data_IF_654784865066
#
_entry.id   IF_654784865066
#
_cell.length_a   1.000
_cell.length_b   1.000
_cell.length_c   1.000
_cell.angle_alpha   90.00
_cell.angle_beta   90.00
_cell.angle_gamma   90.00
#
_symmetry.space_group_name_H-M   'P 1'
#
loop_
_entity.id
_entity.type
_entity.pdbx_description
1 polymer ?
#
# COMPACT_ATOMS: atom_id res chain seq x y z
N UNK A 1 -17.10 25.61 11.89
CA UNK A 1 -16.88 24.40 12.57
C UNK A 1 -16.11 23.65 11.32
N UNK A 2 -14.83 23.76 11.67
CA UNK A 2 -14.04 22.34 11.02
C UNK A 2 -14.27 21.10 11.05
N UNK A 3 -14.67 20.92 10.34
CA UNK A 3 -15.12 19.49 9.82
C UNK A 3 -14.32 18.25 10.20
N UNK A 4 -13.76 17.82 11.53
CA UNK A 4 -13.54 16.59 11.91
C UNK A 4 -12.92 15.84 10.81
N UNK A 5 -12.40 15.67 9.56
CA UNK A 5 -12.02 14.67 8.38
C UNK A 5 -10.71 13.92 9.61
N UNK A 6 -11.50 12.26 9.59
CA UNK A 6 -10.41 11.28 9.86
C UNK A 6 -9.95 11.15 11.02
N UNK A 7 -10.88 11.37 12.33
CA UNK A 7 -10.84 11.44 13.76
C UNK A 7 -9.59 10.03 14.51
N UNK A 8 -10.14 9.16 13.76
CA UNK A 8 -9.16 8.00 14.00
C UNK A 8 -7.77 8.02 13.65
N UNK A 9 -7.71 8.34 12.58
CA UNK A 9 -5.99 8.83 12.02
C UNK A 9 -5.10 9.80 12.97
N UNK A 10 -5.79 10.88 13.06
CA UNK A 10 -5.78 11.82 14.19
C UNK A 10 -5.61 11.36 15.43
N UNK A 11 -6.27 10.45 16.17
CA UNK A 11 -5.88 10.02 17.32
C UNK A 11 -5.07 9.14 16.95
N UNK A 12 -4.66 8.42 16.14
CA UNK A 12 -3.40 7.84 16.27
C UNK A 12 -1.90 8.77 15.98
N UNK A 13 -2.22 9.72 15.52
CA UNK A 13 -0.94 10.56 15.17
C UNK A 13 -0.63 11.47 16.47
N UNK A 14 -1.61 11.92 17.00
CA UNK A 14 -1.44 12.46 18.84
C UNK A 14 -0.49 11.14 19.29
N UNK A 15 -0.81 10.14 18.99
CA UNK A 15 -0.32 8.62 20.07
C UNK A 15 0.97 8.22 19.33
N UNK A 16 1.75 8.40 18.44
CA UNK A 16 3.20 7.95 17.84
C UNK A 16 3.02 7.67 16.21
N UNK A 17 1.91 7.42 15.45
CA UNK A 17 1.83 7.43 14.14
C UNK A 17 2.24 8.72 13.82
N UNK A 18 2.86 8.75 12.36
CA UNK A 18 3.07 9.61 11.38
C UNK A 18 2.04 10.22 10.44
N UNK A 19 1.39 11.84 10.24
CA UNK A 19 0.92 11.90 9.12
C UNK A 19 1.86 13.07 8.52
N UNK A 20 1.56 13.36 7.19
CA UNK A 20 2.17 13.88 6.25
C UNK A 20 1.89 14.28 4.88
N UNK A 21 3.18 14.93 3.93
CA UNK A 21 2.56 14.83 2.56
C UNK A 21 4.25 14.24 1.51
N UNK A 22 4.09 13.38 0.57
CA UNK A 22 5.25 12.95 0.15
C UNK A 22 4.98 13.77 -1.28
N UNK A 23 6.19 13.62 -2.26
CA UNK A 23 5.75 14.22 -3.53
C UNK A 23 5.75 13.33 -4.28
N UNK A 24 4.72 13.13 -5.63
CA UNK A 24 4.39 12.30 -6.69
C UNK A 24 4.88 12.85 -7.90
N UNK A 25 4.65 12.04 -8.74
CA UNK A 25 4.66 12.23 -10.17
C UNK A 25 2.97 12.95 -10.88
N UNK A 26 3.44 14.05 -12.21
CA UNK A 26 1.92 14.30 -12.44
C UNK A 26 1.89 13.46 -13.94
N UNK A 27 2.73 12.41 -14.04
CA UNK A 27 2.28 11.00 -14.97
C UNK A 27 1.12 10.27 -14.37
N UNK A 28 -0.05 10.62 -15.17
CA UNK A 28 -1.54 9.29 -14.53
C UNK A 28 -0.50 8.05 -14.52
N UNK A 29 -0.60 7.31 -14.32
CA UNK A 29 0.13 5.52 -14.08
C UNK A 29 1.18 5.64 -13.72
N UNK A 30 2.22 6.57 -13.64
CA UNK A 30 3.57 6.56 -13.63
C UNK A 30 3.68 6.66 -11.85
N UNK A 31 2.65 6.94 -11.17
CA UNK A 31 2.81 7.19 -10.14
C UNK A 31 2.75 5.76 -9.03
N UNK A 32 2.18 4.90 -9.70
CA UNK A 32 1.85 3.70 -8.98
C UNK A 32 3.20 2.70 -9.04
N UNK A 33 3.51 2.82 -10.13
CA UNK A 33 4.72 2.38 -11.01
C UNK A 33 6.20 2.71 -9.90
N UNK A 34 6.25 4.04 -9.49
CA UNK A 34 6.98 4.21 -9.05
C UNK A 34 7.03 4.39 -7.16
N UNK A 35 5.73 4.11 -6.94
CA UNK A 35 5.77 3.58 -5.77
C UNK A 35 6.42 2.05 -4.95
N UNK A 36 6.27 1.44 -6.08
CA UNK A 36 6.36 -0.20 -6.19
C UNK A 36 7.92 -0.26 -6.83
N UNK A 37 8.41 0.25 -7.84
CA UNK A 37 9.43 0.56 -8.15
C UNK A 37 10.53 0.80 -7.44
N UNK A 38 10.39 2.34 -6.97
CA UNK A 38 11.21 2.97 -6.21
C UNK A 38 12.03 3.71 -6.84
N UNK A 39 11.63 4.18 -8.32
CA UNK A 39 12.49 4.64 -9.31
C UNK A 39 11.68 5.59 -9.73
N UNK A 40 12.00 7.38 -9.50
CA UNK A 40 11.08 8.49 -9.72
C UNK A 40 11.21 8.72 -11.08
N UNK A 41 12.31 8.03 -12.09
CA UNK A 41 12.46 8.39 -13.50
C UNK A 41 11.32 7.34 -14.42
N UNK A 42 11.42 6.36 -13.48
CA UNK A 42 9.82 5.14 -14.36
C UNK A 42 9.02 5.76 -14.91
N UNK A 43 8.32 6.12 -15.67
CA UNK A 43 7.72 6.51 -16.56
C UNK A 43 6.47 5.74 -16.70
N UNK A 44 6.66 4.45 -17.14
CA UNK A 44 5.48 3.40 -17.90
C UNK A 44 4.25 3.19 -16.63
N UNK A 45 3.11 3.45 -17.26
CA UNK A 45 1.98 2.87 -16.67
C UNK A 45 2.21 1.25 -16.29
N UNK A 46 3.20 0.52 -16.48
CA UNK A 46 3.01 -0.70 -16.12
C UNK A 46 4.42 -1.04 -16.60
N UNK A 47 4.64 -2.18 -14.92
CA UNK A 47 5.90 -2.27 -14.59
C UNK A 47 7.05 -3.49 -15.69
N UNK A 48 6.32 -3.55 -16.99
CA UNK A 48 7.80 -3.86 -17.63
C UNK A 48 8.70 -3.90 -17.32
N UNK A 49 10.03 -4.54 -17.63
CA UNK A 49 11.34 -4.47 -17.53
C UNK A 49 11.65 -4.03 -16.10
N UNK A 50 10.82 -3.91 -14.87
CA UNK A 50 11.42 -3.70 -14.00
C UNK A 50 10.83 -4.16 -12.80
N UNK A 51 11.54 -4.06 -11.55
CA UNK A 51 11.77 -4.82 -10.25
C UNK A 51 10.78 -4.06 -9.33
N UNK A 52 9.52 -4.32 -8.94
CA UNK A 52 9.14 -3.89 -7.52
C UNK A 52 9.21 -4.28 -6.37
N UNK A 53 9.06 -3.65 -5.23
CA UNK A 53 9.29 -4.07 -4.11
C UNK A 53 8.36 -5.78 -3.71
N UNK A 54 7.40 -6.02 -4.56
CA UNK A 54 6.25 -6.89 -4.10
C UNK A 54 7.52 -8.26 -4.50
N UNK A 55 8.14 -8.24 -5.72
CA UNK A 55 9.13 -8.88 -6.13
C UNK A 55 9.93 -9.54 -5.63
N UNK A 56 10.96 -8.16 -5.37
CA UNK A 56 11.71 -8.42 -4.20
C UNK A 56 11.36 -8.86 -2.82
N UNK A 57 10.61 -8.93 -1.98
CA UNK A 57 9.97 -9.12 -0.73
C UNK A 57 10.07 -10.86 -0.95
N UNK A 58 8.84 -11.30 -1.93
CA UNK A 58 8.80 -13.15 -2.32
C UNK A 58 9.82 -13.87 -3.00
N UNK A 59 10.90 -13.30 -3.53
CA UNK A 59 12.04 -14.01 -3.72
C UNK A 59 12.70 -13.63 -2.61
N UNK A 60 12.26 -13.20 -1.28
CA UNK A 60 13.43 -13.12 -0.11
C UNK A 60 12.20 -14.13 0.94
N UNK A 61 11.71 -14.80 0.10
CA UNK A 61 10.46 -15.59 1.23
C UNK A 61 9.35 -14.98 2.00
N UNK A 62 9.13 -13.80 1.37
CA UNK A 62 8.10 -12.86 1.98
C UNK A 62 7.08 -13.71 1.44
N UNK A 63 5.80 -13.47 1.98
CA UNK A 63 4.53 -13.93 1.51
C UNK A 63 3.10 -12.64 1.02
N UNK A 64 3.67 -12.20 -0.05
CA UNK A 64 2.96 -10.60 -0.20
C UNK A 64 1.60 -11.12 -0.43
N UNK A 65 0.22 -10.98 0.23
CA UNK A 65 -1.34 -11.04 -0.58
C UNK A 65 -1.50 -9.40 -1.17
N UNK A 66 -1.81 -9.55 -2.15
CA UNK A 66 -2.73 -8.09 -3.17
C UNK A 66 -3.72 -8.41 -3.17
N UNK A 67 -4.25 -7.67 -2.44
CA UNK A 67 -6.28 -7.13 -2.41
C UNK A 67 -6.01 -6.00 -3.91
N UNK A 68 -6.92 -6.74 -5.07
CA UNK A 68 -7.22 -5.13 -6.03
C UNK A 68 -8.28 -5.71 -6.87
N UNK A 69 -9.02 -4.92 -7.54
CA UNK A 69 -9.86 -5.26 -8.44
C UNK A 69 -9.29 -5.90 -9.96
N UNK A 70 -10.46 -6.55 -10.02
CA UNK A 70 -9.87 -7.69 -11.53
C UNK A 70 -9.14 -6.21 -12.37
N UNK A 71 -9.58 -5.46 -12.62
CA UNK A 71 -8.72 -4.74 -13.67
C UNK A 71 -7.18 -4.51 -13.44
N UNK A 72 -6.70 -4.89 -12.63
CA UNK A 72 -5.21 -4.44 -11.77
C UNK A 72 -4.64 -5.95 -12.22
N UNK A 73 -5.03 -7.22 -13.18
CA UNK A 73 -4.80 -8.07 -13.09
C UNK A 73 -5.12 -8.84 -14.91
N UNK A 74 -3.78 -9.58 -15.32
CA UNK A 74 -3.99 -9.69 -16.63
C UNK A 74 -5.43 -10.86 -16.71
N UNK A 75 -6.29 -10.15 -17.86
CA UNK A 75 -6.89 -11.38 -18.35
C UNK A 75 -6.85 -12.86 -19.03
N UNK A 76 -8.16 -13.77 -18.25
CA UNK A 76 -7.59 -15.56 -18.16
C UNK A 76 -8.20 -15.54 -19.89
N UNK A 77 -7.86 -15.23 -20.69
CA UNK A 77 -8.04 -15.30 -22.35
C UNK A 77 -6.65 -15.48 -22.45
N UNK A 78 -5.87 -16.37 -23.42
CA UNK A 78 -4.60 -15.49 -24.39
C UNK A 78 -5.26 -15.52 -25.97
N UNK A 79 -4.59 -14.91 -26.73
CA UNK A 79 -5.12 -14.36 -28.08
C UNK A 79 -4.09 -15.90 -28.79
N UNK A 80 -4.62 -15.47 -29.98
CA UNK A 80 -4.13 -16.35 -31.14
C UNK A 80 -2.61 -16.85 -31.20
N UNK A 81 -2.16 -15.19 -30.56
CA UNK A 81 -0.39 -15.82 -30.62
C UNK A 81 0.32 -15.82 -29.18
N UNK A 82 -0.87 -16.49 -28.18
CA UNK A 82 -0.45 -17.05 -26.37
C UNK A 82 -0.23 -16.17 -25.72
N UNK A 83 -0.58 -14.80 -26.11
CA UNK A 83 -0.40 -13.14 -25.91
C UNK A 83 -1.28 -13.27 -24.59
N UNK A 84 -1.95 -12.56 -23.26
CA UNK A 84 -3.29 -12.07 -22.99
C UNK A 84 -3.58 -11.16 -24.06
N UNK A 85 -5.07 -10.79 -23.89
CA UNK A 85 -5.92 -9.79 -24.29
C UNK A 85 -5.57 -8.97 -23.59
N UNK A 86 -5.70 -8.56 -22.43
CA UNK A 86 -5.10 -7.73 -21.31
C UNK A 86 -3.79 -8.07 -20.28
N UNK A 87 -2.92 -7.88 -20.13
CA UNK A 87 -2.15 -7.41 -19.30
C UNK A 87 -2.50 -6.53 -17.70
N UNK A 88 -2.52 -7.05 -16.92
CA UNK A 88 -2.80 -6.09 -15.43
C UNK A 88 -1.29 -5.99 -15.25
N UNK A 89 -1.08 -4.48 -14.49
CA UNK A 89 -0.15 -4.16 -13.42
C UNK A 89 0.69 -5.02 -13.06
N UNK A 90 -0.31 -5.88 -12.01
CA UNK A 90 0.32 -6.23 -11.39
C UNK A 90 1.32 -7.63 -11.53
N UNK A 91 0.86 -7.90 -12.97
CA UNK A 91 1.44 -9.05 -13.73
C UNK A 91 2.21 -8.76 -14.16
N UNK A 92 2.23 -7.63 -15.30
CA UNK A 92 3.15 -7.22 -16.04
C UNK A 92 4.82 -7.43 -15.71
N UNK A 93 4.69 -7.54 -14.42
CA UNK A 93 5.99 -7.74 -13.86
C UNK A 93 6.78 -9.14 -14.20
N UNK A 94 5.37 -10.03 -14.11
CA UNK A 94 5.78 -11.44 -14.58
C UNK A 94 5.17 -12.04 -15.26
N UNK A 95 4.56 -11.45 -16.14
CA UNK A 95 4.05 -12.17 -17.68
C UNK A 95 4.42 -11.12 -19.31
N UNK A 96 5.78 -11.18 -18.93
CA UNK A 96 6.52 -11.17 -20.27
C UNK A 96 5.64 -11.40 -21.58
N UNK A 97 4.80 -12.25 -21.48
CA UNK A 97 4.24 -12.77 -22.96
C UNK A 97 3.01 -13.94 -22.55
N UNK A 98 2.88 -14.06 -21.35
CA UNK A 98 1.98 -15.74 -20.76
C UNK A 98 0.94 -15.21 -19.76
N UNK A 99 -0.72 -15.67 -19.69
CA UNK A 99 -1.68 -15.58 -19.69
C UNK A 99 -1.27 -16.51 -18.22
N UNK A 100 -1.38 -15.47 -16.68
CA UNK A 100 -1.64 -15.91 -15.44
C UNK A 100 -2.56 -17.16 -15.38
N UNK A 101 -3.08 -18.47 -15.43
CA UNK A 101 -3.98 -18.98 -14.81
C UNK A 101 -4.83 -18.68 -14.03
N UNK A 102 -5.83 -18.48 -13.45
CA UNK A 102 -6.48 -18.43 -12.17
C UNK A 102 -6.26 -19.14 -10.63
N UNK A 103 -5.64 -20.32 -11.24
CA UNK A 103 -5.19 -21.03 -10.38
C UNK A 103 -3.13 -21.59 -10.46
N UNK A 104 -2.59 -20.73 -11.19
CA UNK A 104 -1.46 -20.85 -11.35
C UNK A 104 -0.65 -19.94 -10.12
N UNK A 105 -0.20 -21.05 -9.32
CA UNK A 105 1.15 -20.54 -8.32
C UNK A 105 2.54 -19.68 -8.59
N UNK A 106 2.41 -19.22 -9.77
CA UNK A 106 3.31 -18.27 -10.53
C UNK A 106 2.96 -16.90 -11.21
N UNK A 107 3.08 -16.05 -9.81
CA UNK A 107 2.77 -14.70 -9.93
C UNK A 107 4.24 -14.20 -9.34
N UNK A 108 5.39 -13.70 -10.18
CA UNK A 108 6.65 -13.57 -9.35
C UNK A 108 6.53 -12.83 -8.31
N UNK A 109 5.72 -11.58 -8.57
CA UNK A 109 5.43 -10.62 -6.95
C UNK A 109 4.49 -10.75 -6.21
N UNK A 110 3.37 -11.71 -6.42
CA UNK A 110 2.53 -12.31 -4.76
C UNK A 110 2.76 -13.59 -4.96
N UNK A 111 2.50 -13.71 -3.49
CA UNK A 111 1.93 -14.87 -2.85
C UNK A 111 0.73 -15.53 -3.13
N UNK A 112 -0.32 -14.54 -2.82
CA UNK A 112 -1.74 -14.73 -3.01
C UNK A 112 -2.33 -13.67 -3.61
N UNK A 113 -2.99 -13.84 -4.91
CA UNK A 113 -4.21 -12.73 -5.22
C UNK A 113 -5.66 -12.64 -4.49
N UNK A 114 -6.49 -11.64 -4.27
CA UNK A 114 -7.53 -11.36 -3.59
C UNK A 114 -7.91 -10.66 -4.25
N UNK A 115 -9.38 -11.14 -4.79
CA UNK A 115 -9.90 -9.86 -6.08
C UNK A 115 -10.96 -8.97 -5.20
N UNK A 116 -10.42 -7.84 -5.34
CA UNK A 116 -11.64 -6.62 -4.86
C UNK A 116 -12.79 -6.59 -5.66
N UNK A 117 -13.74 -6.09 -5.18
CA UNK A 117 -14.71 -4.81 -6.21
C UNK A 117 -14.12 -4.00 -6.71
N UNK A 118 -14.70 -3.11 -7.57
CA UNK A 118 -14.07 -1.45 -7.88
C UNK A 118 -14.96 -1.04 -7.29
N UNK A 119 -16.31 -1.32 -6.32
CA UNK A 119 -16.82 0.00 -5.68
C UNK A 119 -16.05 0.01 -4.20
N UNK A 120 -15.52 1.86 -3.99
CA UNK A 120 -14.81 2.21 -3.12
C UNK A 120 -15.73 2.12 -1.53
N UNK A 121 -16.97 2.15 -1.24
CA UNK A 121 -17.18 1.80 -0.29
C UNK A 121 -17.92 0.54 0.19
N UNK A 122 -17.55 -0.41 -0.78
CA UNK A 122 -17.71 -1.99 -0.31
C UNK A 122 -16.45 -2.26 0.00
N UNK A 123 -15.26 -1.77 -1.04
CA UNK A 123 -13.79 -1.86 0.00
C UNK A 123 -13.81 -1.46 1.03
N UNK A 124 -13.81 -0.55 1.54
CA UNK A 124 -13.57 0.22 2.90
C UNK A 124 -14.67 -0.48 4.12
N UNK A 125 -15.79 -0.79 3.71
CA UNK A 125 -16.30 -1.54 4.77
C UNK A 125 -16.08 -2.99 5.26
N UNK A 126 -16.01 -3.65 3.91
CA UNK A 126 -15.81 -5.67 3.97
C UNK A 126 -14.64 -5.72 3.80
N UNK A 127 -13.95 -5.32 2.03
CA UNK A 127 -12.85 -5.85 1.81
C UNK A 127 -11.37 -5.44 1.99
N UNK A 128 -11.28 -4.50 2.79
CA UNK A 128 -10.27 -4.57 3.64
C UNK A 128 -9.99 -5.37 4.75
N UNK A 129 -10.64 -5.64 5.79
CA UNK A 129 -10.64 -6.93 6.47
C UNK A 129 -10.76 -7.82 6.21
N UNK A 130 -11.50 -8.26 5.10
CA UNK A 130 -11.83 -9.39 5.01
C UNK A 130 -10.20 -9.71 3.66
N UNK A 131 -9.61 -9.19 3.42
CA UNK A 131 -8.46 -9.18 3.19
C UNK A 131 -6.86 -9.45 4.41
N UNK A 132 -7.38 -8.77 4.74
CA UNK A 132 -6.15 -8.92 6.29
C UNK A 132 -6.79 -9.96 6.78
N UNK A 133 -8.03 -10.95 7.36
CA UNK A 133 -7.98 -12.15 7.66
C UNK A 133 -7.79 -12.91 7.16
N UNK A 134 -7.48 -13.05 5.72
CA UNK A 134 -7.73 -14.01 4.49
C UNK A 134 -6.11 -14.24 4.50
N UNK A 135 -5.18 -12.83 4.85
CA UNK A 135 -3.88 -13.00 4.84
C UNK A 135 -3.68 -13.59 6.39
N UNK A 136 -4.38 -13.19 7.28
CA UNK A 136 -3.64 -13.87 8.53
C UNK A 136 -4.33 -15.27 8.28
N UNK A 137 -5.31 -16.03 7.96
CA UNK A 137 -5.64 -17.46 7.58
C UNK A 137 -4.84 -18.10 6.60
N UNK A 138 -4.20 -17.17 5.65
CA UNK A 138 -2.96 -17.98 4.92
C UNK A 138 -1.47 -17.89 5.14
N UNK A 139 -1.46 -17.18 5.99
CA UNK A 139 -0.04 -16.76 6.49
C UNK A 139 0.91 -16.17 5.45
N UNK A 140 0.19 -14.96 5.15
CA UNK A 140 0.61 -14.14 4.89
C UNK A 140 1.21 -12.75 5.42
N UNK A 141 2.76 -12.27 4.96
CA UNK A 141 3.34 -11.40 5.92
C UNK A 141 3.27 -10.27 5.40
N UNK A 142 2.57 -9.84 4.46
CA UNK A 142 2.69 -8.68 3.62
C UNK A 142 1.05 -8.62 2.89
N UNK A 143 -0.07 -7.38 3.62
CA UNK A 143 -1.44 -7.32 2.78
C UNK A 143 -1.50 -5.84 2.05
N UNK A 144 -0.91 -6.20 0.91
CA UNK A 144 -1.14 -4.92 0.11
C UNK A 144 -2.86 -4.79 -0.50
N UNK A 145 -2.85 -3.52 -0.24
CA UNK A 145 -4.76 -3.29 -0.38
C UNK A 145 -4.60 -1.98 -1.93
N UNK A 146 -5.01 -2.21 -2.80
CA UNK A 146 -5.56 -1.35 -4.03
C UNK A 146 -6.29 -0.71 -3.80
N UNK A 147 -6.20 0.82 -3.29
CA UNK A 147 -7.76 1.52 -3.07
C UNK A 147 -8.13 2.49 -4.29
N UNK A 148 -9.12 2.00 -5.36
CA UNK A 148 -9.47 3.06 -6.22
C UNK A 148 -9.38 4.38 -5.79
N UNK A 149 -8.45 5.28 -6.94
CA UNK A 149 -8.49 6.51 -6.74
C UNK A 149 -9.93 7.74 -6.28
N UNK A 150 -10.08 8.23 -5.51
CA UNK A 150 -10.85 9.34 -5.09
C UNK A 150 -10.78 10.51 -6.28
N UNK A 151 -11.63 10.36 -7.25
CA UNK A 151 -11.77 11.30 -8.58
C UNK A 151 -12.73 12.42 -8.15
N UNK A 152 -12.79 13.68 -8.06
CA UNK A 152 -13.30 14.94 -7.80
C UNK A 152 -13.46 15.34 -8.97
N UNK A 153 -14.48 15.25 -9.96
CA UNK A 153 -14.78 15.76 -11.23
C UNK A 153 -15.35 17.10 -11.62
N UNK A 154 -15.83 17.55 -10.33
CA UNK A 154 -15.89 19.09 -9.97
C UNK A 154 -15.93 19.41 -8.54
N UNK A 155 -15.81 20.61 -8.29
CA UNK A 155 -16.38 21.02 -7.03
C UNK A 155 -17.72 21.16 -6.99
N UNK A 156 -18.45 20.65 -6.16
CA UNK A 156 -19.63 21.07 -5.90
C UNK A 156 -19.91 20.18 -4.05
N UNK A 157 -21.34 20.74 -3.57
CA UNK A 157 -21.71 20.18 -2.57
C UNK A 157 -22.13 18.70 -2.11
N UNK A 158 -22.16 18.20 -3.44
CA UNK A 158 -22.73 16.51 -3.34
C UNK A 158 -20.93 15.94 -3.18
N UNK A 159 -20.13 16.24 -4.13
CA UNK A 159 -18.57 16.16 -4.71
C UNK A 159 -18.14 15.71 -3.40
N UNK A 160 -17.84 17.05 -2.23
CA UNK A 160 -17.75 17.00 -1.41
C UNK A 160 -18.04 16.28 -0.11
N UNK A 161 -19.07 15.98 -0.06
CA UNK A 161 -20.12 15.02 1.03
C UNK A 161 -19.09 13.73 0.55
N UNK A 162 -19.67 13.07 -1.03
CA UNK A 162 -19.12 11.91 -1.58
C UNK A 162 -17.65 11.52 -0.85
N UNK A 163 -16.80 12.53 -1.40
CA UNK A 163 -15.53 12.65 -0.51
C UNK A 163 -15.28 12.67 0.64
N UNK A 164 -15.99 13.05 1.79
CA UNK A 164 -16.03 13.10 3.15
C UNK A 164 -16.21 11.58 3.57
N UNK A 165 -17.23 10.98 2.72
CA UNK A 165 -17.99 10.16 2.74
C UNK A 165 -16.59 8.67 3.13
N UNK A 166 -15.76 8.82 2.05
CA UNK A 166 -15.16 7.82 1.63
C UNK A 166 -14.12 8.18 2.48
N UNK A 167 -13.67 9.24 2.56
CA UNK A 167 -12.17 9.23 4.00
C UNK A 167 -12.85 8.86 5.51
N UNK A 168 -14.19 9.25 5.42
CA UNK A 168 -14.69 8.86 6.92
C UNK A 168 -15.06 6.75 6.87
N UNK A 169 -15.04 6.24 5.70
CA UNK A 169 -15.76 5.00 5.55
C UNK A 169 -14.19 4.00 5.44
N UNK A 170 -12.81 5.11 4.73
CA UNK A 170 -11.47 4.66 5.27
C UNK A 170 -11.37 4.75 6.37
N UNK A 171 -11.34 6.01 7.00
CA UNK A 171 -10.97 6.37 8.72
C UNK A 171 -11.11 4.92 9.72
N UNK A 172 -12.56 4.92 9.43
CA UNK A 172 -13.40 3.30 10.07
C UNK A 172 -12.73 2.37 9.36
N UNK A 173 -12.35 1.63 8.78
CA UNK A 173 -11.43 0.86 7.98
C UNK A 173 -10.20 0.52 8.42
N UNK A 174 -9.45 1.71 8.63
CA UNK A 174 -8.31 1.99 9.11
C UNK A 174 -8.88 1.48 11.09
N UNK A 175 -9.94 2.00 11.79
CA UNK A 175 -10.13 1.93 12.65
C UNK A 175 -9.83 0.08 13.97
N UNK A 176 -10.75 -0.25 12.61
CA UNK A 176 -11.02 -1.73 12.44
C UNK A 176 -9.87 -2.73 12.80
N UNK A 177 -9.08 -2.27 11.68
CA UNK A 177 -7.57 -2.63 11.41
C UNK A 177 -6.76 -3.07 12.68
N UNK A 178 -6.34 -1.20 13.12
CA UNK A 178 -5.41 -1.45 14.31
C UNK A 178 -6.14 -1.69 14.85
N UNK A 179 -7.58 -1.93 15.58
CA UNK A 179 -8.06 -2.28 16.77
C UNK A 179 -7.87 -3.89 16.76
N UNK A 180 -7.81 -4.51 15.60
CA UNK A 180 -7.58 -6.08 15.08
C UNK A 180 -6.09 -6.36 15.41
N UNK A 181 -5.23 -5.29 15.25
CA UNK A 181 -3.83 -5.70 15.42
C UNK A 181 -3.12 -5.91 16.49
N UNK A 182 -3.41 -4.60 17.35
CA UNK A 182 -3.51 -4.05 18.60
C UNK A 182 -4.30 -5.23 19.39
N UNK A 183 -4.93 -6.17 19.44
CA UNK A 183 -5.35 -7.67 20.06
C UNK A 183 -4.39 -8.91 19.53
N UNK A 184 -3.88 -8.89 18.49
CA UNK A 184 -3.64 -10.12 18.18
C UNK A 184 -1.86 -9.68 18.56
N UNK A 185 -1.22 -8.06 18.54
CA UNK A 185 0.29 -8.14 19.27
C UNK A 185 0.28 -8.01 20.39
N UNK A 186 -0.58 -8.45 21.38
CA UNK A 186 -0.77 -8.53 22.63
C UNK A 186 -0.61 -10.33 23.13
N UNK A 187 -0.91 -10.70 21.96
CA UNK A 187 -0.96 -12.62 22.21
C UNK A 187 0.16 -12.86 21.61
N UNK A 188 0.73 -12.86 20.54
CA UNK A 188 0.97 -13.29 19.67
C UNK A 188 2.34 -12.02 19.21
N UNK A 189 3.65 -12.73 19.30
CA UNK A 189 5.15 -12.21 19.17
C UNK A 189 5.14 -11.49 17.58
N UNK A 190 4.05 -10.41 17.26
CA UNK A 190 4.76 -9.76 15.50
C UNK A 190 4.44 -8.08 16.23
N UNK A 191 4.54 -8.09 14.96
CA UNK A 191 4.77 -6.40 14.80
C UNK A 191 3.92 -6.26 13.73
N UNK A 192 3.63 -5.04 13.37
CA UNK A 192 2.76 -4.71 12.04
C UNK A 192 2.92 -2.94 11.99
N UNK A 193 3.19 -2.72 10.81
CA UNK A 193 3.14 -1.50 10.36
C UNK A 193 2.00 -1.68 9.54
N UNK A 194 1.26 -0.08 9.47
CA UNK A 194 0.17 0.51 8.17
C UNK A 194 0.66 1.07 7.61
N UNK A 195 0.93 1.42 6.44
CA UNK A 195 1.19 2.39 5.53
C UNK A 195 -0.03 2.99 4.75
N UNK A 196 -0.64 4.29 4.58
CA UNK A 196 -1.27 4.59 3.77
C UNK A 196 -0.77 5.88 2.62
N UNK A 197 -1.11 5.83 1.54
CA UNK A 197 0.13 6.13 0.72
C UNK A 197 -1.10 6.33 -0.23
N UNK A 198 -1.28 7.89 -0.93
CA UNK A 198 -2.31 8.25 -2.00
C UNK A 198 -1.03 8.20 -3.20
N UNK A 199 -1.95 7.49 -4.16
CA UNK A 199 -0.98 7.11 -5.51
C UNK A 199 -0.84 8.16 -6.46
N UNK A 200 -1.99 8.85 -6.56
CA UNK A 200 -1.69 10.21 -7.84
C UNK A 200 -2.11 11.65 -6.90
N UNK A 201 -1.51 12.52 -7.07
CA UNK A 201 -1.84 14.06 -5.80
C UNK A 201 -2.64 14.83 -7.08
N UNK A 202 -2.84 15.85 -6.38
CA UNK A 202 -3.80 16.76 -7.51
C UNK A 202 -2.44 18.12 -8.06
N UNK A 203 -2.75 17.82 -9.07
CA UNK A 203 -2.50 18.89 -10.51
C UNK A 203 -1.42 20.22 -9.97
N UNK A 204 -1.15 20.63 -9.11
CA UNK A 204 -0.80 21.59 -8.19
C UNK A 204 -0.02 21.43 -7.56
N UNK A 205 -0.64 20.68 -6.16
CA UNK A 205 0.94 20.38 -5.20
C UNK A 205 1.33 19.68 -5.00
N UNK A 206 1.69 18.28 -6.50
CA UNK A 206 2.59 17.59 -6.82
C UNK A 206 2.51 16.93 -5.20
N UNK A 207 2.17 16.08 -4.20
CA UNK A 207 1.90 15.96 -3.22
C UNK A 207 0.44 15.12 -2.32
N UNK A 208 1.11 13.65 -2.28
CA UNK A 208 -0.10 13.23 -2.07
C UNK A 208 -0.20 12.65 -0.29
N UNK A 209 -1.09 12.20 0.38
CA UNK A 209 -1.12 11.95 1.53
C UNK A 209 -0.80 10.72 2.30
N UNK A 210 0.34 10.47 3.30
CA UNK A 210 1.36 9.40 3.72
C UNK A 210 0.44 9.81 5.38
N UNK A 211 0.50 8.51 5.77
CA UNK A 211 0.48 8.04 7.06
C UNK A 211 1.16 6.82 7.35
N UNK A 212 1.67 6.66 8.57
CA UNK A 212 2.25 5.36 8.81
C UNK A 212 2.03 4.96 10.03
N UNK A 213 1.82 3.87 10.43
CA UNK A 213 1.68 3.86 12.18
C UNK A 213 2.09 2.35 12.79
N UNK A 214 2.84 1.79 14.05
CA UNK A 214 3.19 0.80 13.95
C UNK A 214 2.71 0.02 15.52
N UNK A 215 2.55 -0.96 15.35
CA UNK A 215 2.26 -1.67 16.41
C UNK A 215 3.25 -2.56 16.98
N UNK A 216 3.17 -2.96 18.23
CA UNK A 216 4.12 -3.80 18.88
C UNK A 216 3.29 -4.31 20.46
N UNK A 217 3.50 -5.48 20.55
CA UNK A 217 2.76 -5.91 22.04
C UNK A 217 1.52 -4.89 22.74
N UNK A 218 1.33 -5.18 21.59
CA UNK A 218 -0.59 -4.16 21.83
C UNK A 218 -0.49 -2.70 22.43
N UNK A 219 0.23 -2.13 21.89
CA UNK A 219 0.62 -0.17 21.50
C UNK A 219 0.99 0.06 20.54
N UNK A 220 1.01 1.48 20.25
CA UNK A 220 1.13 1.80 18.72
C UNK A 220 2.52 2.60 19.50
N UNK A 221 3.86 2.16 18.43
CA UNK A 221 4.97 2.65 18.85
C UNK A 221 5.16 4.16 18.35
N UNK A 222 6.00 4.93 19.21
CA UNK A 222 6.59 6.33 18.95
C UNK A 222 6.98 6.47 17.32
N UNK A 223 6.44 6.90 16.18
CA UNK A 223 7.67 7.47 15.27
C UNK A 223 8.29 8.66 15.14
N UNK A 224 8.64 9.17 16.28
CA UNK A 224 9.19 10.76 16.22
C UNK A 224 9.65 11.58 15.75
N UNK A 225 10.64 10.57 14.63
CA UNK A 225 11.11 11.38 13.39
C UNK A 225 9.98 11.83 12.33
N UNK A 226 10.70 13.37 12.13
CA UNK A 226 9.72 13.91 11.21
C UNK A 226 10.36 13.07 9.53
N UNK A 227 9.29 13.15 8.45
CA UNK A 227 9.79 12.84 7.69
C UNK A 227 10.68 13.37 6.89
N UNK A 228 11.78 12.81 5.80
CA UNK A 228 13.02 13.32 5.09
C UNK A 228 12.65 14.63 4.47
N UNK A 229 13.49 15.70 4.19
CA UNK A 229 13.30 16.80 3.91
C UNK A 229 13.09 17.34 2.26
N UNK A 230 12.88 16.34 2.06
CA UNK A 230 12.03 16.10 0.37
C UNK A 230 11.80 14.33 0.43
N UNK A 231 10.46 13.81 0.84
CA UNK A 231 9.74 12.65 0.93
C UNK A 231 9.18 12.37 -0.26
N UNK A 232 8.91 11.10 -0.98
CA UNK A 232 8.76 11.21 -2.29
C UNK A 232 7.96 9.78 -1.97
N UNK A 233 7.19 9.69 -3.18
CA UNK A 233 6.13 8.42 -3.18
C UNK A 233 7.06 6.95 -3.30
N UNK A 234 8.95 7.01 -4.08
CA UNK A 234 9.62 6.03 -4.33
C UNK A 234 9.99 6.17 -3.23
N UNK A 235 10.37 6.55 -2.01
CA UNK A 235 10.95 6.54 -0.27
C UNK A 235 10.08 5.03 0.14
N UNK A 236 9.01 4.72 -0.28
CA UNK A 236 8.19 3.63 0.30
C UNK A 236 8.34 2.32 0.22
N UNK A 237 9.55 2.13 -1.30
CA UNK A 237 9.76 1.04 -1.69
C UNK A 237 10.94 0.99 -0.41
N UNK A 238 11.89 1.63 -0.24
CA UNK A 238 12.87 1.91 0.62
C UNK A 238 12.57 1.38 1.92
N UNK A 239 11.65 2.04 2.49
CA UNK A 239 10.92 1.72 3.82
C UNK A 239 10.47 0.45 3.65
N UNK A 240 9.99 0.06 2.91
CA UNK A 240 9.27 -1.43 3.27
C UNK A 240 10.37 -2.27 2.96
N UNK A 241 11.20 -2.27 2.33
CA UNK A 241 12.41 -3.46 2.13
C UNK A 241 13.32 -3.81 3.61
N UNK A 242 12.87 -2.14 4.17
CA UNK A 242 13.58 -2.09 5.65
C UNK A 242 12.86 -2.65 6.58
N UNK A 243 11.40 -2.48 6.60
CA UNK A 243 10.97 -3.03 7.52
C UNK A 243 11.00 -5.02 7.48
N UNK A 244 10.73 -5.31 6.20
CA UNK A 244 11.33 -6.74 6.32
C UNK A 244 12.95 -7.13 5.96
N UNK A 245 13.82 -6.17 6.23
CA UNK A 245 15.02 -6.41 6.54
C UNK A 245 15.75 -7.20 4.94
N UNK A 246 15.41 -7.23 4.02
CA UNK A 246 15.45 -7.85 2.65
C UNK A 246 16.26 -7.10 1.76
N UNK A 247 16.88 -5.67 1.97
CA UNK A 247 18.11 -5.76 1.07
C UNK A 247 19.32 -4.10 2.02
N UNK A 248 19.37 -5.06 2.83
CA UNK A 248 20.18 -3.85 3.93
C UNK A 248 21.73 -3.23 3.43
N UNK A 249 21.92 -3.83 2.00
CA UNK A 249 23.57 -3.21 2.35
C UNK A 249 23.57 -1.61 1.30
N UNK A 250 22.20 -2.25 0.19
CA UNK A 250 21.70 -0.86 -0.80
C UNK A 250 21.09 0.12 -0.53
N UNK A 251 20.19 -0.44 0.51
CA UNK A 251 18.96 0.48 0.56
C UNK A 251 19.45 1.91 1.23
N UNK A 252 19.10 2.79 1.13
CA UNK A 252 19.58 4.21 2.00
C UNK A 252 18.52 4.38 2.88
N UNK A 253 19.18 4.41 3.77
CA UNK A 253 18.08 4.37 5.41
C UNK A 253 18.10 6.12 5.71
N UNK A 254 18.92 6.87 4.92
CA UNK A 254 18.33 8.04 5.36
C UNK A 254 17.07 8.75 4.59
N UNK A 255 16.69 7.81 4.01
CA UNK A 255 15.28 8.15 3.39
C UNK A 255 14.35 7.22 3.81
N UNK A 256 14.30 6.95 4.78
CA UNK A 256 12.88 5.97 5.54
C UNK A 256 11.87 6.88 5.86
N UNK A 257 10.40 6.85 5.81
CA UNK A 257 9.36 7.20 5.94
C UNK A 257 8.81 6.69 7.70
N UNK A 258 9.50 7.59 7.99
CA UNK A 258 8.41 7.56 9.84
C UNK A 258 9.26 6.57 10.86
N UNK A 259 10.21 5.02 10.03
CA UNK A 259 10.48 4.04 10.51
C UNK A 259 12.44 4.43 10.75
N UNK A 260 12.50 4.01 11.96
CA UNK A 260 14.14 3.47 12.44
C UNK A 260 14.56 2.63 12.87
N UNK A 261 13.59 1.23 12.51
CA UNK A 261 13.59 -0.03 13.01
C UNK A 261 13.58 -1.52 11.80
N UNK A 262 12.94 -2.34 12.13
CA UNK A 262 12.41 -3.42 11.38
C UNK A 262 11.29 -4.04 11.82
N UNK A 263 10.66 -4.90 11.47
CA UNK A 263 9.82 -5.36 11.64
C UNK A 263 10.03 -6.84 12.89
N UNK A 264 10.95 -7.16 12.90
CA UNK A 264 11.23 -8.08 13.79
C UNK A 264 11.83 -7.86 14.62
N UNK A 265 12.75 -6.24 14.70
CA UNK A 265 12.97 -5.15 16.04
C UNK A 265 12.52 -3.93 16.33
N UNK A 266 11.02 -3.58 16.90
CA UNK A 266 10.76 -2.42 16.61
C UNK A 266 11.05 -1.41 17.62
N UNK A 267 11.60 -0.91 17.15
CA UNK A 267 11.72 0.47 18.65
C UNK A 267 11.21 2.13 18.45
N UNK A 268 11.32 2.74 19.46
CA UNK A 268 10.77 4.30 19.20
C UNK A 268 12.13 4.79 18.49
N UNK A 269 11.67 5.46 17.47
CA UNK A 269 12.35 6.49 16.79
C UNK A 269 12.90 7.92 17.78
N UNK A 270 13.65 7.52 18.81
CA UNK A 270 14.12 8.93 19.47
C UNK A 270 14.82 9.96 18.46
#
# INVERSE_FOLDING_TARGET
MASSKSPFMRLLNSSGALMGEVATSTVSGSSLVQLLTGSQTNTATTLQGQTSFLRTLKSNGIKPLIAAPSSYWSGSTSDSSGTCASVGLFDTECSGTACPDGTASAYCNTFRKYITCDSASELYQYQIMGAFEEGLRTGSDLIYVQVPGMTLTTENVGNTLQLQSHINLLDNALGQLATTIVQRTKSHEENWNIVLVGATGDTTTHTVPFFTTVYSSGEVVQLEKSLPSSPTTADIRTTVLQWFNTETSSLDTTRLLGICSKGSVVVNCV
#
